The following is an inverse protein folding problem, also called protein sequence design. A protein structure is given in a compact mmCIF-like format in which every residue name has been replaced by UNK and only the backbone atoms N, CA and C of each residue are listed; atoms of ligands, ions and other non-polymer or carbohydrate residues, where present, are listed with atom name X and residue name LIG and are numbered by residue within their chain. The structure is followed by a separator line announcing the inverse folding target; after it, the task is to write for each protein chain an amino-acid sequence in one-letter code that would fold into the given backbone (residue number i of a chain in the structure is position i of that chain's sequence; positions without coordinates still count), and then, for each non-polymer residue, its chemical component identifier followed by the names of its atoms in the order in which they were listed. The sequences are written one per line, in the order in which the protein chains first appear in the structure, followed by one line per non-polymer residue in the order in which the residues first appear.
data_IF_251003097958
#
_entry.id   IF_251003097958
#
_cell.length_a   1.000
_cell.length_b   1.000
_cell.length_c   1.000
_cell.angle_alpha   90.00
_cell.angle_beta   90.00
_cell.angle_gamma   90.00
#
_symmetry.space_group_name_H-M   'P 1'
#
loop_
_entity.id
_entity.type
_entity.pdbx_description
1 polymer ?
#
# COMPACT_ATOMS: atom_id res chain seq x y z
N UNK A 1 21.33 -30.71 0.47
CA UNK A 1 20.84 -29.27 1.28
C UNK A 1 21.63 -28.44 0.59
N UNK A 2 21.34 -27.85 0.04
CA UNK A 2 22.68 -26.30 -0.79
C UNK A 2 22.41 -25.36 0.39
N UNK A 3 23.84 -25.26 1.08
CA UNK A 3 23.55 -24.89 1.81
C UNK A 3 23.86 -23.07 1.19
N UNK A 4 23.44 -22.27 1.12
CA UNK A 4 23.27 -20.88 0.70
C UNK A 4 24.15 -19.80 1.16
N UNK A 5 24.94 -19.47 1.04
CA UNK A 5 25.82 -18.65 1.85
C UNK A 5 25.42 -17.47 2.61
N UNK A 6 25.93 -17.49 3.44
CA UNK A 6 25.44 -16.27 4.26
C UNK A 6 25.23 -15.20 3.50
N UNK A 7 24.08 -14.63 3.83
CA UNK A 7 23.88 -13.12 3.03
C UNK A 7 24.89 -12.38 3.51
N UNK A 8 25.06 -12.44 4.83
CA UNK A 8 26.03 -11.97 5.82
C UNK A 8 27.36 -12.12 5.84
N UNK A 9 28.72 -11.48 5.51
CA UNK A 9 29.74 -11.51 5.74
C UNK A 9 30.38 -10.06 5.95
N UNK A 10 31.78 -10.60 6.81
CA UNK A 10 32.34 -10.07 7.27
C UNK A 10 32.94 -8.82 5.74
N UNK A 11 33.13 -7.64 5.54
CA UNK A 11 33.76 -6.37 4.57
C UNK A 11 35.18 -7.03 5.09
N UNK A 12 36.12 -7.59 3.88
CA UNK A 12 37.58 -6.90 3.78
C UNK A 12 38.27 -5.75 4.05
N UNK A 13 39.33 -5.85 4.23
CA UNK A 13 39.70 -4.40 5.11
C UNK A 13 39.85 -3.34 3.48
N UNK A 14 39.91 -4.10 2.09
CA UNK A 14 39.99 -3.32 0.92
C UNK A 14 38.37 -2.70 0.68
N UNK A 15 37.22 -3.26 1.34
CA UNK A 15 35.86 -3.41 0.91
C UNK A 15 35.76 -2.00 2.31
N UNK A 16 36.14 -1.82 3.35
CA UNK A 16 36.03 -0.95 4.39
C UNK A 16 36.89 0.12 3.71
N UNK A 17 38.35 0.12 3.44
CA UNK A 17 38.88 1.35 2.65
C UNK A 17 38.24 2.27 1.52
N UNK A 18 37.44 1.32 0.49
CA UNK A 18 36.82 1.99 -0.31
C UNK A 18 35.14 2.51 0.26
N UNK A 19 34.92 2.09 1.02
CA UNK A 19 33.21 2.62 1.50
C UNK A 19 33.86 4.04 2.43
N UNK A 20 35.22 3.90 3.12
CA UNK A 20 35.16 5.49 3.55
C UNK A 20 35.79 6.34 2.81
N UNK A 21 36.57 6.02 1.55
CA UNK A 21 37.00 6.74 0.30
C UNK A 21 35.77 7.73 -0.75
N UNK A 22 34.98 6.54 -0.40
CA UNK A 22 33.83 7.10 -1.24
C UNK A 22 32.77 8.20 -0.37
N UNK A 23 33.25 8.25 1.41
CA UNK A 23 32.27 8.93 1.86
C UNK A 23 33.65 10.07 2.34
N UNK A 24 34.81 10.18 1.66
CA UNK A 24 36.11 11.09 2.19
C UNK A 24 36.39 10.94 3.11
N UNK A 25 36.93 9.68 3.87
CA UNK A 25 37.28 9.49 4.61
C UNK A 25 38.68 9.03 4.79
N UNK A 26 39.65 9.21 4.99
CA UNK A 26 40.95 8.62 5.17
C UNK A 26 41.03 7.74 6.39
N UNK A 27 41.23 6.44 6.52
CA UNK A 27 41.62 5.55 7.30
C UNK A 27 43.00 5.55 7.52
N UNK A 28 44.09 5.36 8.86
CA UNK A 28 44.95 4.73 8.82
C UNK A 28 44.57 3.46 9.10
N UNK A 29 46.02 2.58 9.26
CA UNK A 29 45.91 1.21 9.36
C UNK A 29 45.50 0.77 10.87
N UNK A 30 45.98 1.62 11.74
CA UNK A 30 44.76 1.13 13.11
C UNK A 30 43.60 1.22 13.15
N UNK A 31 43.03 2.65 12.65
CA UNK A 31 41.80 2.68 12.60
C UNK A 31 40.58 1.84 11.81
N UNK A 32 41.84 1.39 10.80
CA UNK A 32 40.86 -0.16 9.61
C UNK A 32 40.74 -1.04 10.68
N UNK A 33 41.94 -1.53 11.50
CA UNK A 33 41.97 -2.64 12.03
C UNK A 33 40.62 -2.75 13.30
N UNK A 34 40.50 -1.47 14.04
CA UNK A 34 39.49 -1.04 14.60
C UNK A 34 38.27 -1.10 14.09
N UNK A 35 37.56 -0.38 13.26
CA UNK A 35 36.49 -0.83 12.29
C UNK A 35 36.32 -2.16 12.08
N UNK A 36 37.29 -3.01 11.23
CA UNK A 36 36.77 -4.48 11.28
C UNK A 36 36.66 -4.88 12.19
N UNK A 37 37.22 -5.02 13.52
CA UNK A 37 37.10 -5.46 14.25
C UNK A 37 35.42 -5.49 15.07
N UNK A 38 35.43 -3.84 15.29
CA UNK A 38 34.14 -2.94 15.77
C UNK A 38 33.18 -3.90 14.26
N UNK A 39 32.97 -4.17 13.30
CA UNK A 39 31.83 -4.34 12.63
C UNK A 39 31.83 -6.34 12.61
N UNK A 40 32.96 -6.78 12.90
CA UNK A 40 32.71 -7.93 13.45
C UNK A 40 31.94 -8.93 14.49
N UNK A 41 32.42 -7.61 15.39
CA UNK A 41 31.65 -8.01 16.86
C UNK A 41 30.41 -7.88 16.63
N UNK A 42 29.70 -6.97 15.98
CA UNK A 42 28.27 -6.40 15.19
C UNK A 42 27.98 -7.66 14.18
N UNK A 43 28.39 -8.67 13.65
CA UNK A 43 27.62 -9.91 13.06
C UNK A 43 26.95 -10.61 13.55
N UNK A 44 27.37 -10.99 14.50
CA UNK A 44 26.69 -12.07 15.62
C UNK A 44 25.13 -11.51 15.85
N UNK A 45 24.85 -10.01 15.82
CA UNK A 45 23.93 -9.43 16.20
C UNK A 45 22.56 -9.78 15.03
N UNK A 46 23.39 -10.16 13.83
CA UNK A 46 23.03 -9.63 12.25
C UNK A 46 22.77 -11.24 11.66
N UNK A 47 23.61 -11.94 12.26
CA UNK A 47 23.71 -13.72 12.23
C UNK A 47 22.23 -13.93 12.55
N UNK A 48 21.72 -13.60 14.00
CA UNK A 48 20.56 -13.79 14.58
C UNK A 48 19.64 -13.61 14.11
N UNK A 49 19.36 -12.30 13.91
CA UNK A 49 18.03 -11.56 12.69
C UNK A 49 18.01 -12.63 11.48
N UNK A 50 18.99 -12.56 10.42
CA UNK A 50 18.78 -13.84 9.56
C UNK A 50 18.38 -15.04 10.02
N UNK A 51 18.41 -15.79 10.99
CA UNK A 51 18.57 -17.20 11.01
C UNK A 51 16.94 -17.37 12.00
N UNK A 52 16.28 -15.67 11.97
CA UNK A 52 14.55 -15.57 12.49
C UNK A 52 13.53 -15.92 11.43
N UNK A 53 12.84 -16.87 11.42
CA UNK A 53 12.08 -17.21 10.88
C UNK A 53 11.21 -15.86 10.14
N UNK A 54 11.06 -15.98 8.92
CA UNK A 54 10.86 -14.83 7.74
C UNK A 54 8.97 -15.07 7.82
N UNK A 55 7.74 -15.46 8.55
CA UNK A 55 6.59 -15.49 7.77
C UNK A 55 6.23 -14.48 6.71
N UNK A 56 6.20 -15.15 5.61
CA UNK A 56 5.61 -14.42 4.44
C UNK A 56 3.99 -14.77 4.30
N UNK A 57 3.08 -14.06 3.49
CA UNK A 57 1.63 -14.55 3.10
C UNK A 57 1.91 -15.87 2.09
N UNK A 58 1.07 -16.41 1.98
CA UNK A 58 1.16 -17.58 1.11
C UNK A 58 1.09 -16.71 -0.25
N UNK A 59 0.86 -16.72 -1.59
CA UNK A 59 0.47 -16.81 -2.52
C UNK A 59 -0.66 -17.51 -3.19
N UNK A 60 -1.88 -17.90 -3.25
CA UNK A 60 -2.81 -18.63 -3.41
C UNK A 60 -3.45 -18.61 -4.81
N UNK A 61 -3.65 -17.55 -5.29
CA UNK A 61 -4.02 -17.46 -6.33
C UNK A 61 -2.93 -16.73 -7.87
N UNK A 62 -2.84 -18.09 -8.55
CA UNK A 62 -1.51 -18.31 -9.49
C UNK A 62 -1.48 -18.05 -10.17
N UNK A 63 -3.01 -17.83 -10.91
CA UNK A 63 -3.05 -17.84 -12.88
C UNK A 63 -2.90 -16.01 -12.88
N UNK A 64 -2.41 -15.59 -12.99
CA UNK A 64 -1.89 -13.62 -12.84
C UNK A 64 -1.33 -13.31 -14.51
N UNK A 65 -2.13 -12.12 -15.08
CA UNK A 65 -1.04 -11.70 -16.10
C UNK A 65 -0.63 -10.26 -15.13
N UNK A 66 0.76 -10.01 -15.09
CA UNK A 66 1.46 -8.67 -14.85
C UNK A 66 1.26 -7.44 -15.14
N UNK A 67 0.61 -7.68 -16.51
CA UNK A 67 0.23 -6.33 -16.95
C UNK A 67 0.94 -5.30 -17.58
N UNK A 68 0.51 -4.35 -17.71
CA UNK A 68 1.58 -3.23 -19.03
C UNK A 68 1.03 -1.97 -18.24
N UNK A 69 1.58 -0.85 -18.48
CA UNK A 69 1.44 0.40 -18.05
C UNK A 69 0.40 1.12 -19.80
N UNK A 70 -0.50 1.03 -19.46
CA UNK A 70 -1.56 2.08 -20.15
C UNK A 70 -1.16 3.28 -20.83
N UNK A 71 -1.44 3.99 -22.19
CA UNK A 71 -1.38 4.54 -22.81
C UNK A 71 -2.10 5.77 -22.49
N UNK A 72 -2.17 7.19 -22.92
CA UNK A 72 -2.97 8.40 -22.57
C UNK A 72 -4.29 8.06 -23.07
N UNK A 73 -4.69 7.57 -24.41
CA UNK A 73 -5.73 7.12 -24.88
C UNK A 73 -6.79 6.08 -24.12
N UNK A 74 -6.24 5.52 -23.70
CA UNK A 74 -6.46 4.33 -22.47
C UNK A 74 -6.86 4.72 -20.94
N UNK A 75 -5.76 5.60 -20.46
CA UNK A 75 -6.01 5.97 -19.61
C UNK A 75 -5.68 7.80 -19.19
N UNK A 76 -6.74 8.52 -20.07
CA UNK A 76 -6.82 9.84 -20.00
C UNK A 76 -6.58 10.72 -18.54
N UNK A 77 -6.97 9.89 -17.75
CA UNK A 77 -6.89 10.59 -16.54
C UNK A 77 -5.42 10.13 -15.38
N UNK A 78 -4.45 9.41 -16.21
CA UNK A 78 -3.03 8.39 -15.62
C UNK A 78 -3.81 8.17 -14.25
N UNK A 79 -4.59 7.55 -13.76
CA UNK A 79 -5.54 6.88 -12.74
C UNK A 79 -4.61 5.40 -12.53
N UNK A 80 -3.90 5.02 -13.86
CA UNK A 80 -3.45 3.82 -13.57
C UNK A 80 -1.82 3.67 -14.15
N UNK A 81 -1.38 2.99 -13.06
CA UNK A 81 0.19 2.32 -13.21
C UNK A 81 0.49 1.18 -14.16
N UNK A 82 -0.95 0.52 -13.42
CA UNK A 82 -0.34 -1.13 -14.68
C UNK A 82 -1.92 -1.31 -14.28
N UNK A 83 -2.06 -1.78 -15.85
CA UNK A 83 -3.07 -2.83 -15.77
C UNK A 83 -2.77 -4.50 -15.63
N UNK A 84 -3.57 -4.91 -14.89
CA UNK A 84 -3.35 -6.11 -14.26
C UNK A 84 -4.44 -7.53 -14.36
N UNK A 85 -4.16 -8.53 -14.19
CA UNK A 85 -5.33 -9.20 -13.91
C UNK A 85 -4.81 -10.28 -13.00
N UNK A 86 -5.59 -10.37 -11.83
CA UNK A 86 -5.27 -11.36 -11.03
C UNK A 86 -6.93 -11.80 -10.26
N UNK A 87 -7.20 -13.18 -11.03
CA UNK A 87 -8.75 -13.55 -10.87
C UNK A 87 -8.69 -14.16 -9.39
N UNK A 88 -9.80 -13.76 -8.17
CA UNK A 88 -10.56 -14.12 -7.21
C UNK A 88 -10.94 -15.60 -7.38
N UNK A 89 -11.63 -16.08 -6.09
CA UNK A 89 -12.41 -17.09 -6.43
C UNK A 89 -14.17 -16.91 -7.57
N UNK A 90 -14.53 -17.55 -8.02
CA UNK A 90 -15.36 -18.20 -8.52
C UNK A 90 -16.90 -17.21 -7.53
N UNK A 91 -16.95 -17.37 -6.71
CA UNK A 91 -18.38 -16.81 -5.83
C UNK A 91 -17.74 -16.10 -4.61
N UNK A 92 -18.62 -15.25 -4.11
CA UNK A 92 -18.49 -14.55 -2.72
C UNK A 92 -18.80 -13.18 -2.68
N UNK A 93 -18.86 -12.45 -1.93
CA UNK A 93 -19.57 -10.98 -1.95
C UNK A 93 -19.25 -9.63 -3.09
N UNK A 94 -18.05 -10.16 -3.09
CA UNK A 94 -17.01 -9.09 -4.40
C UNK A 94 -16.88 -10.11 -6.09
N UNK A 95 -17.63 -11.04 -5.82
CA UNK A 95 -17.75 -11.64 -7.20
C UNK A 95 -18.39 -10.80 -8.37
N UNK A 96 -17.65 -10.51 -9.21
CA UNK A 96 -17.60 -9.63 -10.42
C UNK A 96 -17.70 -8.14 -10.11
N UNK A 97 -16.45 -7.78 -9.32
CA UNK A 97 -15.95 -6.80 -8.79
C UNK A 97 -14.93 -6.68 -9.67
N UNK A 98 -14.66 -5.18 -9.86
CA UNK A 98 -13.29 -5.20 -10.54
C UNK A 98 -12.55 -4.06 -9.18
N UNK A 99 -11.75 -4.57 -8.75
CA UNK A 99 -10.56 -4.16 -7.42
C UNK A 99 -9.12 -3.27 -8.02
N UNK A 100 -9.18 -2.23 -7.74
CA UNK A 100 -8.42 -1.26 -8.22
C UNK A 100 -7.27 -1.45 -6.85
N UNK A 101 -5.95 -1.29 -6.61
CA UNK A 101 -5.07 -1.47 -5.43
C UNK A 101 -4.02 -0.21 -5.84
N UNK A 102 -4.25 0.60 -4.56
CA UNK A 102 -3.13 1.70 -4.34
C UNK A 102 -1.61 1.05 -4.89
N UNK A 103 -0.84 1.99 -6.02
CA UNK A 103 0.54 1.10 -6.20
C UNK A 103 1.55 0.77 -4.75
N UNK A 104 1.37 1.42 -3.62
CA UNK A 104 1.60 0.88 -2.06
C UNK A 104 1.21 -0.82 -1.72
N UNK A 105 0.41 -1.29 -2.23
CA UNK A 105 0.03 -2.16 -2.21
C UNK A 105 0.35 -3.66 -2.91
N UNK A 106 1.36 -4.28 -2.31
CA UNK A 106 1.53 -5.80 -3.29
C UNK A 106 1.50 -6.57 -3.74
N UNK A 107 0.81 -6.63 -4.82
CA UNK A 107 0.87 -7.74 -5.51
C UNK A 107 1.76 -8.94 -6.40
N UNK A 108 1.61 -10.26 -5.97
CA UNK A 108 3.18 -10.88 -6.26
C UNK A 108 3.06 -11.25 -7.63
N UNK A 109 4.31 -11.03 -8.39
CA UNK A 109 4.52 -11.05 -10.13
C UNK A 109 4.12 -9.72 -10.52
N UNK A 110 3.43 -8.56 -10.02
CA UNK A 110 2.88 -7.02 -10.85
C UNK A 110 4.04 -6.13 -10.21
N UNK A 111 4.45 -5.30 -11.11
CA UNK A 111 5.15 -4.57 -10.32
C UNK A 111 4.74 -3.25 -9.24
N UNK A 112 5.74 -3.07 -8.36
CA UNK A 112 5.02 -1.28 -7.85
C UNK A 112 5.75 -0.69 -7.01
N UNK A 113 5.95 0.58 -8.18
CA UNK A 113 6.73 2.11 -8.24
C UNK A 113 6.66 2.53 -6.89
N UNK A 114 5.40 2.42 -6.26
CA UNK A 114 5.06 3.71 -5.10
C UNK A 114 4.98 5.08 -5.41
N UNK A 115 4.52 5.62 -6.59
CA UNK A 115 4.59 6.35 -7.27
C UNK A 115 6.08 7.20 -7.66
N UNK A 116 7.12 6.20 -7.54
CA UNK A 116 8.85 7.05 -6.97
C UNK A 116 9.64 6.03 -8.28
N UNK A 117 10.16 6.97 -9.32
CA UNK A 117 11.24 6.00 -9.69
C UNK A 117 12.16 5.18 -9.15
N UNK A 118 12.64 5.32 -7.95
CA UNK A 118 12.95 4.66 -7.20
C UNK A 118 13.13 3.46 -7.25
N UNK A 119 11.62 2.95 -7.18
CA UNK A 119 10.97 1.42 -7.29
C UNK A 119 10.71 0.97 -8.38
N UNK A 120 10.96 1.47 -9.60
CA UNK A 120 11.04 1.07 -10.90
C UNK A 120 11.80 -0.62 -11.11
N UNK A 121 10.94 -0.74 -11.76
CA UNK A 121 11.62 -2.52 -11.65
C UNK A 121 11.70 -3.81 -10.28
N UNK A 122 10.41 -3.10 -9.68
CA UNK A 122 10.89 -3.53 -8.26
C UNK A 122 9.29 -4.42 -8.11
N UNK A 123 9.39 -5.88 -8.22
CA UNK A 123 8.32 -6.80 -8.46
C UNK A 123 8.23 -7.72 -6.77
N UNK A 124 7.07 -7.60 -6.05
CA UNK A 124 6.53 -8.05 -5.14
C UNK A 124 6.68 -9.75 -5.27
N UNK A 125 7.35 -10.71 -4.10
CA UNK A 125 7.05 -11.64 -4.48
C UNK A 125 5.96 -12.10 -3.52
N UNK A 126 4.81 -11.66 -2.36
CA UNK A 126 3.85 -11.54 -1.51
C UNK A 126 2.63 -10.96 -2.31
N UNK A 127 1.53 -11.28 -1.77
CA UNK A 127 0.87 -10.78 -1.94
C UNK A 127 0.20 -10.06 -0.76
N UNK A 128 -0.58 -8.69 -0.57
CA UNK A 128 -0.67 -8.14 0.84
C UNK A 128 -1.63 -9.03 1.19
N UNK A 129 -1.87 -9.11 2.30
CA UNK A 129 -3.40 -10.23 3.27
C UNK A 129 -4.24 -9.49 2.58
N UNK A 130 -4.42 -8.25 2.42
CA UNK A 130 -5.74 -7.72 2.25
C UNK A 130 -6.27 -8.38 0.57
N UNK A 131 -4.89 -8.28 0.13
CA UNK A 131 -4.99 -8.76 -1.55
C UNK A 131 -5.84 -10.19 -1.64
N UNK A 132 -4.88 -11.20 -0.91
CA UNK A 132 -5.70 -12.88 -0.70
C UNK A 132 -7.02 -12.44 -0.36
N UNK A 133 -7.42 -11.86 0.29
CA UNK A 133 -8.87 -11.40 1.35
C UNK A 133 -10.01 -10.80 0.09
N UNK A 134 -9.62 -9.71 -0.45
CA UNK A 134 -10.20 -9.52 -1.32
C UNK A 134 -10.78 -10.53 -2.67
N UNK A 135 -9.28 -11.62 -3.11
CA UNK A 135 -9.20 -12.66 -4.23
C UNK A 135 -10.45 -13.84 -3.39
N UNK A 136 -10.25 -14.09 -2.21
CA UNK A 136 -10.94 -15.35 -1.83
C UNK A 136 -12.38 -14.52 -1.61
N UNK A 137 -12.84 -13.23 -1.05
CA UNK A 137 -14.02 -12.74 -1.66
C UNK A 137 -14.79 -12.95 -3.09
N UNK A 138 -14.08 -13.20 -4.31
CA UNK A 138 -14.66 -13.46 -5.22
C UNK A 138 -14.05 -11.78 -6.34
N UNK A 139 -13.60 -11.00 -5.83
CA UNK A 139 -13.18 -9.93 -6.13
C UNK A 139 -11.91 -10.45 -7.25
N UNK A 140 -11.61 -9.69 -8.86
CA UNK A 140 -10.69 -9.37 -9.69
C UNK A 140 -9.56 -8.24 -9.50
N UNK A 141 -8.52 -8.61 -8.92
CA UNK A 141 -7.40 -7.41 -9.18
C UNK A 141 -7.39 -7.07 -10.57
N UNK A 142 -7.42 -5.87 -10.99
CA UNK A 142 -7.25 -5.35 -12.53
C UNK A 142 -6.47 -4.23 -12.32
N UNK A 143 -6.02 -3.63 -11.69
CA UNK A 143 -5.15 -2.45 -11.66
C UNK A 143 -4.35 -2.02 -10.54
N UNK A 144 -3.17 -1.99 -10.72
CA UNK A 144 -2.39 -1.20 -9.58
C UNK A 144 -2.65 0.43 -10.29
N UNK A 145 -3.24 1.57 -8.76
CA UNK A 145 -3.50 2.97 -9.09
C UNK A 145 -2.31 3.25 -8.87
N UNK A 146 -2.42 4.75 -9.32
CA UNK A 146 -1.63 5.92 -8.97
C UNK A 146 -1.63 6.55 -8.01
N UNK A 147 -0.29 7.08 -7.65
CA UNK A 147 -0.34 7.39 -6.14
C UNK A 147 1.33 8.82 -6.44
N UNK A 148 0.72 9.29 -5.18
CA UNK A 148 2.09 10.29 -4.91
C UNK A 148 3.14 9.67 -4.29
N UNK A 149 4.14 10.35 -4.82
CA UNK A 149 6.02 9.59 -4.62
C UNK A 149 6.20 9.30 -3.15
N UNK A 150 6.22 8.17 -2.76
CA UNK A 150 6.22 7.31 -1.78
C UNK A 150 5.02 7.94 -0.37
N UNK A 151 3.57 8.34 -0.66
CA UNK A 151 2.92 8.71 -0.54
C UNK A 151 2.87 10.16 0.33
N UNK A 152 3.89 10.82 0.33
CA UNK A 152 4.74 12.13 1.00
C UNK A 152 3.68 13.33 0.55
N UNK A 153 2.74 13.46 -0.44
CA UNK A 153 1.78 14.54 -0.62
C UNK A 153 0.52 13.82 -0.37
N UNK A 154 -0.30 15.35 -0.26
CA UNK A 154 -2.22 15.04 -0.05
C UNK A 154 -2.89 15.79 -1.61
N UNK A 155 -2.03 16.47 -2.71
CA UNK A 155 -2.00 17.01 -3.58
C UNK A 155 -2.38 16.37 -5.22
N UNK A 156 -2.22 14.98 -5.31
CA UNK A 156 -2.21 14.45 -6.34
C UNK A 156 -0.86 14.34 -8.04
N UNK A 157 -0.28 15.37 -7.23
CA UNK A 157 0.62 15.99 -8.44
C UNK A 157 2.40 15.37 -8.75
N UNK A 158 2.39 14.87 -7.32
CA UNK A 158 4.20 14.68 -7.37
C UNK A 158 4.31 12.92 -7.88
N UNK A 159 3.39 12.24 -8.44
CA UNK A 159 4.07 11.38 -8.99
C UNK A 159 5.46 10.94 -10.06
N UNK A 160 5.94 10.01 -10.15
CA UNK A 160 6.48 9.91 -11.16
C UNK A 160 6.63 9.78 -12.58
N UNK A 161 4.83 9.44 -12.34
CA UNK A 161 4.15 9.35 -14.14
C UNK A 161 3.56 10.14 -14.66
N UNK A 162 3.33 10.76 -13.39
CA UNK A 162 2.76 12.56 -13.76
C UNK A 162 1.70 12.50 -12.65
N UNK A 163 0.85 14.06 -12.53
CA UNK A 163 -0.60 14.23 -12.10
C UNK A 163 -1.39 13.47 -12.52
N UNK A 164 -2.58 12.85 -11.69
CA UNK A 164 -3.79 12.65 -11.76
C UNK A 164 -4.55 13.54 -12.17
N UNK A 165 -5.45 13.76 -13.02
CA UNK A 165 -6.68 14.22 -13.22
C UNK A 165 -7.73 14.07 -12.56
N UNK A 166 -8.58 14.98 -12.06
CA UNK A 166 -10.09 15.00 -11.42
C UNK A 166 -11.08 14.78 -12.40
N UNK A 167 -11.87 13.71 -12.43
CA UNK A 167 -12.44 12.59 -13.67
C UNK A 167 -14.11 13.84 -13.30
N UNK A 168 -14.18 14.71 -12.30
CA UNK A 168 -14.86 15.42 -12.12
C UNK A 168 -14.91 16.94 -13.21
N UNK A 169 -13.34 17.30 -13.18
CA UNK A 169 -13.05 18.59 -14.15
C UNK A 169 -11.72 18.13 -14.27
N UNK A 170 -11.26 18.25 -15.41
CA UNK A 170 -9.75 17.74 -15.91
C UNK A 170 -9.03 19.02 -15.81
N UNK A 171 -9.20 19.80 -15.64
CA UNK A 171 -8.31 20.98 -15.08
C UNK A 171 -8.05 21.03 -13.64
N UNK A 172 -8.29 19.98 -13.34
CA UNK A 172 -8.23 19.99 -11.71
C UNK A 172 -7.29 18.51 -11.21
N UNK A 173 -6.42 18.60 -10.12
CA UNK A 173 -6.44 17.10 -9.58
C UNK A 173 -6.80 16.64 -8.80
N UNK A 174 -6.78 15.12 -8.53
CA UNK A 174 -7.78 14.32 -8.24
C UNK A 174 -7.72 14.18 -6.61
N UNK A 175 -6.32 15.08 -6.19
CA UNK A 175 -5.78 14.45 -4.70
C UNK A 175 -5.29 14.03 -4.34
N UNK A 176 -4.83 13.89 -3.55
CA UNK A 176 -3.80 11.97 -2.86
C UNK A 176 -3.54 12.36 -1.14
N UNK A 177 -2.80 10.98 -1.37
CA UNK A 177 -1.74 10.26 -2.13
C UNK A 177 -2.63 9.19 -2.76
N UNK A 178 -3.57 8.88 -2.67
CA UNK A 178 -4.01 7.84 -3.39
C UNK A 178 -4.91 8.24 -4.20
N UNK A 179 -4.46 8.96 -5.52
CA UNK A 179 -4.99 9.88 -6.61
C UNK A 179 -5.54 9.10 -7.26
N UNK A 180 -4.87 7.93 -7.84
CA UNK A 180 -5.26 7.10 -8.76
C UNK A 180 -6.35 6.14 -8.41
N UNK A 181 -6.78 5.71 -6.96
CA UNK A 181 -8.03 5.17 -6.78
C UNK A 181 -9.20 5.94 -6.54
N UNK A 182 -8.83 7.45 -6.02
CA UNK A 182 -10.21 7.75 -6.28
C UNK A 182 -10.56 8.46 -7.88
N UNK A 183 -9.22 8.42 -8.67
CA UNK A 183 -10.20 8.45 -10.09
C UNK A 183 -10.88 7.75 -11.00
N UNK A 184 -9.88 6.56 -10.82
CA UNK A 184 -10.47 5.26 -11.01
C UNK A 184 -11.54 4.50 -10.72
N UNK A 185 -12.09 5.14 -9.67
CA UNK A 185 -13.67 5.07 -8.93
C UNK A 185 -13.99 5.54 -9.27
N UNK A 186 -14.08 7.15 -9.33
CA UNK A 186 -15.13 7.47 -9.74
C UNK A 186 -15.66 8.45 -11.20
N UNK A 187 -14.04 7.66 -11.95
CA UNK A 187 -14.91 7.29 -13.49
C UNK A 187 -15.53 6.12 -13.99
N UNK A 188 -15.07 5.57 -13.10
CA UNK A 188 -15.80 4.08 -13.34
C UNK A 188 -14.88 2.70 -13.82
N UNK A 189 -13.90 3.07 -14.06
CA UNK A 189 -12.46 2.36 -14.44
C UNK A 189 -12.42 0.93 -13.50
N UNK A 190 -12.96 1.18 -12.57
CA UNK A 190 -12.83 -0.23 -11.09
C UNK A 190 -14.10 0.08 -10.86
N UNK A 191 -14.88 -0.88 -10.15
CA UNK A 191 -15.97 -0.81 -9.15
C UNK A 191 -15.39 -0.67 -8.11
N UNK A 192 -14.43 -0.76 -7.27
CA UNK A 192 -14.24 -0.55 -5.95
C UNK A 192 -12.65 -0.23 -6.34
N UNK A 193 -12.07 0.44 -5.08
CA UNK A 193 -10.91 0.39 -4.87
C UNK A 193 -9.93 0.29 -3.11
N UNK A 194 -8.73 -0.31 -3.27
CA UNK A 194 -7.99 0.37 -1.80
C UNK A 194 -7.34 1.63 -1.94
N UNK A 195 -6.99 2.31 -0.90
CA UNK A 195 -6.17 3.31 -0.29
C UNK A 195 -5.51 3.21 0.33
N UNK A 196 -4.29 4.63 0.86
CA UNK A 196 -3.74 4.43 1.78
C UNK A 196 -3.83 5.80 2.68
N UNK A 197 -4.09 6.21 4.01
CA UNK A 197 -4.34 7.10 4.35
C UNK A 197 -3.15 7.65 5.95
N UNK A 198 -2.62 7.94 5.62
CA UNK A 198 -1.45 8.70 7.24
C UNK A 198 -1.96 9.90 7.62
N UNK A 199 -2.30 10.80 6.45
CA UNK A 199 -2.83 12.16 6.91
C UNK A 199 -3.78 13.19 6.58
N UNK A 200 -4.92 11.90 5.92
CA UNK A 200 -6.17 12.19 4.60
C UNK A 200 -5.97 11.59 3.28
N UNK A 201 -4.81 10.58 3.09
CA UNK A 201 -4.48 10.11 1.90
C UNK A 201 -5.77 8.87 1.19
N UNK A 202 -6.61 8.74 2.21
CA UNK A 202 -7.86 7.66 1.08
C UNK A 202 -9.30 8.85 1.53
N UNK A 203 -9.36 10.16 2.35
CA UNK A 203 -10.22 10.96 2.51
C UNK A 203 -10.09 12.79 1.82
N UNK A 204 -9.01 13.02 1.70
CA UNK A 204 -8.74 13.77 0.60
C UNK A 204 -8.88 13.58 -0.93
N UNK A 205 -8.28 12.62 -1.69
CA UNK A 205 -8.82 12.07 -2.84
C UNK A 205 -10.55 12.24 -2.98
N UNK A 206 -10.83 11.70 -2.43
CA UNK A 206 -12.55 10.75 -1.91
C UNK A 206 -13.24 12.06 -2.16
N UNK A 207 -12.83 13.14 -1.27
CA UNK A 207 -13.58 14.17 -1.05
C UNK A 207 -13.91 15.03 -2.38
N UNK A 208 -12.40 15.08 -3.25
CA UNK A 208 -12.13 15.77 -4.22
C UNK A 208 -12.57 15.02 -5.54
N UNK A 209 -12.76 13.93 -5.39
CA UNK A 209 -13.08 13.60 -6.41
C UNK A 209 -14.88 12.84 -6.71
N UNK A 210 -15.41 13.20 -5.28
CA UNK A 210 -16.96 13.16 -5.02
C UNK A 210 -17.26 11.73 -5.36
N UNK A 211 -16.34 10.92 -4.06
CA UNK A 211 -16.85 9.48 -3.93
C UNK A 211 -16.17 9.41 -2.00
N UNK A 212 -16.77 8.35 -1.92
CA UNK A 212 -16.97 7.40 -0.36
C UNK A 212 -15.34 7.11 -0.44
N UNK A 213 -14.99 7.43 0.66
CA UNK A 213 -13.71 7.05 1.30
C UNK A 213 -13.18 6.40 2.78
N UNK A 214 -13.42 5.47 2.99
CA UNK A 214 -13.16 5.00 4.47
C UNK A 214 -12.08 4.79 5.26
N UNK A 215 -11.32 5.73 6.46
CA UNK A 215 -10.22 5.62 6.87
C UNK A 215 -10.73 4.73 8.18
N UNK A 216 -10.01 3.18 7.78
CA UNK A 216 -10.79 2.46 9.23
C UNK A 216 -10.04 2.73 11.25
N UNK A 217 -10.33 2.06 11.94
CA UNK A 217 -9.94 2.50 12.66
C UNK A 217 -8.16 1.96 13.00
N UNK A 218 -7.17 2.53 13.65
CA UNK A 218 -6.03 1.77 13.53
C UNK A 218 -6.14 0.96 13.97
N UNK A 219 -5.30 -0.21 12.90
CA UNK A 219 -5.17 -1.83 13.27
C UNK A 219 -6.43 -2.60 12.86
N UNK A 220 -7.42 -1.83 12.63
CA UNK A 220 -8.26 -2.69 12.47
C UNK A 220 -8.54 -3.97 10.65
N UNK A 221 -7.91 -3.43 9.69
CA UNK A 221 -7.44 -3.57 8.50
C UNK A 221 -5.94 -4.47 8.81
N UNK A 222 -4.96 -5.54 8.50
CA UNK A 222 -4.01 -5.83 8.93
C UNK A 222 -2.79 -4.60 7.02
N UNK A 223 -1.72 -4.49 7.70
CA UNK A 223 -1.39 -3.72 6.71
C UNK A 223 0.13 -4.79 6.18
N UNK A 224 0.37 -5.91 6.22
CA UNK A 224 1.03 -6.94 5.80
C UNK A 224 1.14 -7.11 4.37
N UNK A 225 2.27 -6.80 3.42
CA UNK A 225 2.41 -6.20 2.55
C UNK A 225 2.11 -4.95 1.79
N UNK A 226 1.99 -3.68 2.26
CA UNK A 226 1.56 -2.69 2.33
C UNK A 226 2.48 -2.11 2.16
N UNK A 227 3.47 -1.30 1.88
CA UNK A 227 4.56 -0.29 1.73
C UNK A 227 4.00 0.89 2.74
N UNK A 228 4.82 1.06 3.78
CA UNK A 228 4.14 1.96 5.18
C UNK A 228 5.30 3.39 5.15
N UNK A 229 4.59 4.07 5.46
CA UNK A 229 5.19 5.47 5.88
C UNK A 229 5.71 5.78 7.62
N UNK A 230 4.71 5.01 8.36
CA UNK A 230 5.32 5.55 9.80
C UNK A 230 3.94 4.61 10.42
N UNK A 231 4.62 3.69 11.08
CA UNK A 231 3.42 2.31 11.69
C UNK A 231 2.39 3.01 13.12
N UNK A 232 2.39 3.94 13.35
CA UNK A 232 1.99 4.06 14.53
C UNK A 232 0.53 5.27 13.19
N UNK A 233 0.52 5.50 12.04
CA UNK A 233 -0.46 6.31 11.74
C UNK A 233 -1.16 5.64 10.55
N UNK A 234 0.14 4.71 9.57
CA UNK A 234 -0.39 3.90 8.56
C UNK A 234 -2.23 3.50 8.49
N UNK A 235 -2.91 3.62 7.67
CA UNK A 235 -4.02 3.05 6.95
C UNK A 235 -4.36 2.76 6.01
N UNK A 236 -4.91 1.56 5.97
CA UNK A 236 -5.38 1.13 4.26
C UNK A 236 -6.98 0.78 4.58
N UNK A 237 -7.71 1.48 3.35
CA UNK A 237 -9.33 1.39 3.43
C UNK A 237 -9.97 1.43 2.23
N UNK A 238 -10.90 1.14 2.78
CA UNK A 238 -11.69 1.58 1.04
C UNK A 238 -12.30 2.56 0.81
N UNK A 239 -12.08 2.57 -1.19
CA UNK A 239 -12.74 3.91 -1.58
C UNK A 239 -13.20 3.29 -2.43
N UNK A 240 -14.81 3.87 -2.50
CA UNK A 240 -15.88 2.92 -3.60
C UNK A 240 -16.87 4.41 -3.61
N UNK A 241 -17.94 3.80 -4.90
CA UNK A 241 -18.62 4.91 -4.77
C UNK A 241 -19.82 5.25 -3.86
N UNK A 242 -19.82 4.10 -3.07
CA UNK A 242 -21.25 4.04 -2.66
C UNK A 242 -21.03 3.28 -1.25
N UNK A 243 -21.72 4.01 0.06
CA UNK A 243 -21.15 3.64 1.50
C UNK A 243 -21.50 1.85 1.73
N UNK A 244 -22.54 1.56 0.68
CA UNK A 244 -22.40 0.57 0.84
C UNK A 244 -21.45 -0.53 0.39
N UNK A 245 -20.69 -0.55 -0.64
CA UNK A 245 -19.92 -1.05 -0.94
C UNK A 245 -18.47 -0.94 0.12
N UNK A 246 -18.38 0.48 0.36
CA UNK A 246 -17.37 0.78 1.55
C UNK A 246 -17.69 -0.39 2.53
N UNK A 247 -18.79 -0.51 3.00
CA UNK A 247 -19.15 -1.59 4.12
C UNK A 247 -18.54 -3.06 3.82
N UNK A 248 -19.56 -3.67 2.82
CA UNK A 248 -18.64 -4.57 1.84
C UNK A 248 -17.80 -4.98 2.09
N UNK A 249 -16.69 -4.02 1.27
CA UNK A 249 -14.98 -4.25 1.06
C UNK A 249 -14.30 -4.02 2.18
N UNK A 250 -14.83 -3.27 3.88
CA UNK A 250 -14.28 -3.07 4.97
C UNK A 250 -14.46 -4.33 5.50
N UNK A 251 -15.23 -5.62 5.29
CA UNK A 251 -16.15 -6.61 6.41
C UNK A 251 -14.85 -7.60 5.71
N UNK A 252 -14.48 -7.47 4.16
CA UNK A 252 -13.80 -8.66 3.42
C UNK A 252 -12.09 -8.65 3.87
N UNK A 253 -12.00 -7.10 4.32
CA UNK A 253 -10.72 -7.02 4.65
C UNK A 253 -10.09 -6.67 5.72
N UNK A 254 -11.03 -6.33 7.09
CA UNK A 254 -11.19 -6.46 8.65
C UNK A 254 -10.33 -7.60 9.07
N UNK A 255 -10.02 -7.24 10.20
CA UNK A 255 -9.91 -8.86 11.00
C UNK A 255 -7.96 -8.74 11.36
N UNK A 256 -7.17 -9.42 12.04
CA UNK A 256 -6.06 -9.89 12.59
C UNK A 256 -5.63 -11.12 11.46
N UNK A 257 -4.58 -10.30 10.97
CA UNK A 257 -3.64 -11.55 10.33
C UNK A 257 -2.78 -12.36 10.92
N UNK A 258 -2.61 -12.39 11.94
CA UNK A 258 -1.01 -12.65 13.10
C UNK A 258 0.26 -12.52 12.32
N UNK A 259 0.31 -11.24 11.44
CA UNK A 259 1.45 -10.89 10.52
C UNK A 259 2.05 -9.57 10.77
N UNK A 260 0.83 -8.66 11.41
CA UNK A 260 0.78 -7.24 11.27
C UNK A 260 1.14 -6.96 12.71
N UNK A 261 2.65 -6.38 13.29
CA UNK A 261 2.56 -6.37 14.39
C UNK A 261 2.28 -4.96 15.19
N UNK A 262 1.01 -4.79 14.58
CA UNK A 262 0.21 -3.79 15.01
C UNK A 262 -0.70 -3.72 15.63
N UNK A 263 -1.11 -4.87 15.11
CA UNK A 263 -2.39 -5.58 15.62
C UNK A 263 -2.38 -6.25 16.60
N UNK A 264 -3.32 -6.47 17.75
CA UNK A 264 -3.49 -7.18 19.18
C UNK A 264 -3.82 -8.65 18.38
N UNK A 265 -3.71 -9.55 19.43
CA UNK A 265 -3.73 -11.00 19.14
C UNK A 265 -5.07 -11.16 18.12
N UNK A 266 -6.02 -10.19 18.55
CA UNK A 266 -7.86 -10.32 18.70
C UNK A 266 -8.00 -8.41 17.80
N UNK A 267 -8.75 -8.66 16.99
CA UNK A 267 -8.92 -7.80 16.19
C UNK A 267 -10.74 -8.21 15.95
N UNK A 268 -11.33 -7.09 16.77
CA UNK A 268 -13.32 -7.19 16.36
C UNK A 268 -13.12 -6.58 15.19
N UNK A 269 -14.40 -7.59 15.00
CA UNK A 269 -15.21 -7.25 13.64
C UNK A 269 -16.49 -7.45 13.82
N UNK A 270 -17.36 -6.75 12.79
CA UNK A 270 -18.82 -6.57 12.60
C UNK A 270 -19.28 -6.61 11.29
N UNK A 271 -20.40 -7.43 11.12
CA UNK A 271 -21.39 -7.25 9.71
C UNK A 271 -21.25 -5.97 9.63
N UNK A 272 -20.43 -4.65 9.24
CA UNK A 272 -20.91 -3.54 8.65
C UNK A 272 -21.95 -2.98 7.56
N UNK A 273 -22.53 -4.16 6.87
CA UNK A 273 -23.27 -4.12 5.83
C UNK A 273 -24.86 -4.16 7.04
N UNK A 274 -24.73 -4.84 7.76
CA UNK A 274 -25.97 -5.24 8.71
C UNK A 274 -26.24 -3.64 9.11
N UNK A 275 -25.98 -2.56 9.70
CA UNK A 275 -26.26 -1.22 9.61
C UNK A 275 -26.42 -0.21 8.57
N UNK A 276 -26.49 -0.43 7.86
CA UNK A 276 -26.90 0.11 6.17
C UNK A 276 -28.24 -0.18 6.79
N UNK A 277 -28.86 1.18 6.35
CA UNK A 277 -30.20 1.61 6.30
C UNK A 277 -30.95 1.62 7.60
N UNK A 278 -30.37 1.74 8.50
CA UNK A 278 -30.55 2.28 10.03
C UNK A 278 -31.27 3.88 9.86
N UNK A 279 -32.24 3.84 10.83
CA UNK A 279 -31.79 5.45 10.73
C UNK A 279 -31.09 6.31 11.88
N UNK A 280 -30.86 7.27 11.63
CA UNK A 280 -29.71 8.03 11.88
C UNK A 280 -30.54 9.13 13.17
N UNK A 281 -31.96 8.89 13.14
CA UNK A 281 -32.56 9.89 13.82
C UNK A 281 -32.00 10.25 15.54
N UNK A 282 -31.88 9.16 16.28
CA UNK A 282 -30.76 9.28 17.44
C UNK A 282 -29.34 9.33 17.60
N UNK A 283 -28.74 9.48 16.01
CA UNK A 283 -27.20 9.92 16.42
C UNK A 283 -27.06 11.48 16.21
N UNK A 284 -26.23 11.75 17.87
CA UNK A 284 -25.61 13.13 17.97
C UNK A 284 -24.37 13.38 17.20
N UNK A 285 -24.61 14.49 16.10
CA UNK A 285 -23.34 14.99 15.30
C UNK A 285 -22.38 16.13 16.14
N UNK A 286 -21.48 16.23 16.41
CA UNK A 286 -20.68 17.16 17.17
C UNK A 286 -19.96 17.73 16.04
N UNK A 287 -19.79 19.15 15.89
CA UNK A 287 -19.39 20.10 14.73
C UNK A 287 -18.36 20.45 15.90
N UNK A 288 -16.91 20.32 15.72
CA UNK A 288 -15.49 21.22 16.05
C UNK A 288 -15.57 22.25 15.35
N UNK A 289 -16.28 23.43 16.18
CA UNK A 289 -16.19 24.65 15.67
C UNK A 289 -14.40 25.62 15.58
N UNK A 290 -13.44 24.81 16.28
CA UNK A 290 -11.89 25.22 16.15
C UNK A 290 -11.73 24.62 14.76
N UNK A 291 -12.08 23.34 13.91
CA UNK A 291 -11.76 23.11 13.46
C UNK A 291 -12.31 24.55 11.45
N UNK A 292 -12.80 25.16 11.89
CA UNK A 292 -12.98 26.02 10.51
C UNK A 292 -12.75 27.31 10.53
N UNK A 293 -13.03 28.00 9.71
CA UNK A 293 -12.15 29.80 10.28
C UNK A 293 -10.42 29.87 10.22
N UNK A 294 -10.23 28.74 9.56
CA UNK A 294 -8.58 29.52 9.23
C UNK A 294 -8.41 29.56 8.13
N UNK A 295 -8.01 31.17 7.61
CA UNK A 295 -7.81 32.14 6.70
C UNK A 295 -5.76 31.17 6.26
#
# INVERSE_FOLDING_TARGET
MSETPPNIRPPTEEEIRTIAEDHHITLTEEELADFSAIIEGMLEAHERIDALPDPKPEVQYHTRDPGYKPGPEEDPLNAVVTRCEVQGADDGPLAGYDVGLKDSVSVAGVEMTLGSKLFEGYVPSVDATIVTRLLDAGGTVTAKLNMEDMALSGSGELSATGPVLNPRDDDYIAGGSSSGSAAAVASGAVDVAIGGDQGGSIRIPAAWSGIVGHKPTHGLVPYTGVAGLGRSFDHVGPMCASVADCARVLEVIAGADGLDPRQGATVPTDEYTDALGTDAADVTVGVLAEGFGHE
#
